data_IF_032453279864
#
_entry.id   IF_032453279864
#
_cell.length_a   1.000
_cell.length_b   1.000
_cell.length_c   1.000
_cell.angle_alpha   90.00
_cell.angle_beta   90.00
_cell.angle_gamma   90.00
#
_symmetry.space_group_name_H-M   'P 1'
#
loop_
_entity.id
_entity.type
_entity.pdbx_description
1 polymer ?
#
# COMPACT_ATOMS: atom_id res chain seq x y z
N UNK A 1 51.20 -14.86 -53.64
CA UNK A 1 50.18 -13.98 -54.32
C UNK A 1 49.28 -14.39 -53.92
N UNK A 2 48.10 -12.99 -53.31
CA UNK A 2 47.50 -13.01 -52.22
C UNK A 2 46.01 -13.54 -52.67
N UNK A 3 45.20 -14.35 -52.08
CA UNK A 3 44.08 -14.64 -52.03
C UNK A 3 42.87 -13.05 -52.00
N UNK A 4 41.94 -13.18 -52.91
CA UNK A 4 41.18 -12.12 -52.50
C UNK A 4 39.58 -12.66 -53.14
N UNK A 5 38.74 -13.73 -52.43
CA UNK A 5 37.62 -14.14 -52.81
C UNK A 5 36.73 -13.70 -51.29
N UNK A 6 35.62 -12.82 -51.61
CA UNK A 6 34.84 -13.01 -50.94
C UNK A 6 34.07 -12.64 -49.30
N UNK A 7 33.88 -12.07 -48.79
CA UNK A 7 32.54 -11.80 -47.60
C UNK A 7 32.13 -10.39 -47.56
N UNK A 8 30.80 -10.28 -47.97
CA UNK A 8 30.02 -9.22 -47.39
C UNK A 8 28.52 -10.11 -47.57
N UNK A 9 28.30 -10.72 -46.50
CA UNK A 9 26.98 -10.90 -45.83
C UNK A 9 26.64 -10.29 -44.98
N UNK A 10 25.63 -9.06 -45.67
CA UNK A 10 24.90 -8.24 -44.78
C UNK A 10 24.16 -9.09 -43.47
N UNK A 11 24.44 -8.90 -42.41
CA UNK A 11 23.68 -9.35 -41.05
C UNK A 11 22.07 -8.57 -41.18
N UNK A 12 21.37 -9.47 -41.53
CA UNK A 12 19.91 -9.11 -42.06
C UNK A 12 19.32 -9.52 -40.56
N UNK A 13 18.33 -8.51 -39.75
CA UNK A 13 17.80 -8.93 -38.84
C UNK A 13 16.63 -10.53 -38.66
N UNK A 14 16.94 -11.05 -37.88
CA UNK A 14 16.43 -12.40 -38.61
C UNK A 14 14.77 -12.81 -38.43
N UNK A 15 14.39 -13.12 -39.29
CA UNK A 15 12.99 -13.91 -39.55
C UNK A 15 12.31 -14.48 -38.80
N UNK A 16 13.23 -14.83 -37.55
CA UNK A 16 12.34 -15.33 -36.21
C UNK A 16 12.02 -14.37 -35.47
N UNK A 17 12.25 -13.68 -35.02
CA UNK A 17 11.93 -12.29 -34.35
C UNK A 17 10.11 -12.06 -34.19
N UNK A 18 10.14 -12.13 -35.65
CA UNK A 18 8.50 -11.63 -36.40
C UNK A 18 7.62 -12.73 -36.26
N UNK A 19 8.12 -14.38 -35.80
CA UNK A 19 7.29 -15.23 -36.11
C UNK A 19 6.31 -15.18 -34.40
N UNK A 20 7.84 -14.96 -33.32
CA UNK A 20 6.94 -14.93 -31.64
C UNK A 20 6.36 -14.24 -31.64
N UNK A 21 6.20 -12.71 -32.26
CA UNK A 21 5.53 -11.73 -32.18
C UNK A 21 4.20 -12.01 -32.65
N UNK A 22 4.18 -12.42 -33.81
CA UNK A 22 3.02 -12.89 -34.64
C UNK A 22 1.94 -13.91 -33.91
N UNK A 23 2.87 -15.10 -33.01
CA UNK A 23 1.97 -16.12 -32.27
C UNK A 23 1.77 -16.04 -31.37
N UNK A 24 2.10 -14.88 -30.23
CA UNK A 24 1.70 -13.97 -29.11
C UNK A 24 0.18 -13.33 -30.03
N UNK A 25 0.48 -12.29 -30.64
CA UNK A 25 -0.83 -11.99 -31.31
C UNK A 25 -1.92 -12.26 -31.57
N UNK A 26 -1.91 -13.89 -32.66
CA UNK A 26 -2.50 -14.63 -32.60
C UNK A 26 -3.28 -15.42 -31.81
N UNK A 27 -2.60 -16.00 -30.70
CA UNK A 27 -3.65 -16.39 -29.06
C UNK A 27 -3.93 -14.66 -28.37
N UNK A 28 -3.53 -13.69 -28.20
CA UNK A 28 -4.20 -12.72 -27.75
C UNK A 28 -5.39 -12.27 -28.67
N UNK A 29 -5.32 -12.46 -29.99
CA UNK A 29 -6.54 -12.20 -30.91
C UNK A 29 -7.37 -13.27 -30.52
N UNK A 30 -7.64 -14.38 -30.60
CA UNK A 30 -7.96 -15.63 -30.24
C UNK A 30 -8.69 -15.44 -28.87
N UNK A 31 -8.34 -15.32 -28.04
CA UNK A 31 -8.99 -14.77 -26.61
C UNK A 31 -9.42 -13.80 -26.47
N UNK A 32 -9.33 -13.03 -27.51
CA UNK A 32 -10.30 -11.60 -27.43
C UNK A 32 -11.03 -11.84 -27.95
N UNK A 33 -11.28 -12.54 -28.76
CA UNK A 33 -12.59 -12.92 -29.77
C UNK A 33 -13.25 -14.18 -29.01
N UNK A 34 -12.61 -14.79 -28.20
CA UNK A 34 -13.68 -15.56 -27.17
C UNK A 34 -13.88 -14.56 -26.25
N UNK A 35 -13.71 -13.76 -25.52
CA UNK A 35 -14.41 -12.90 -24.89
C UNK A 35 -15.35 -12.10 -25.45
N UNK A 36 -14.83 -11.23 -26.87
CA UNK A 36 -16.17 -10.87 -27.43
C UNK A 36 -17.50 -11.77 -27.68
N UNK A 37 -16.88 -12.97 -28.07
CA UNK A 37 -18.22 -14.20 -28.49
C UNK A 37 -18.63 -14.38 -27.79
N UNK A 38 -18.34 -14.81 -26.21
CA UNK A 38 -19.30 -14.82 -24.79
C UNK A 38 -19.85 -13.96 -24.37
N UNK A 39 -19.75 -12.67 -25.28
CA UNK A 39 -20.51 -11.50 -24.09
C UNK A 39 -20.39 -11.23 -22.98
N UNK A 40 -18.95 -11.41 -22.55
CA UNK A 40 -17.64 -11.04 -21.56
C UNK A 40 -17.01 -9.54 -21.72
N UNK A 41 -16.83 -9.50 -22.54
CA UNK A 41 -16.23 -7.73 -23.14
C UNK A 41 -17.24 -6.87 -21.90
N UNK A 42 -15.91 -6.40 -21.39
CA UNK A 42 -15.91 -5.43 -20.85
C UNK A 42 -15.70 -3.94 -21.32
N UNK A 43 -17.02 -2.66 -21.37
CA UNK A 43 -16.20 -1.68 -21.86
C UNK A 43 -16.73 -0.50 -20.85
N UNK A 44 -16.42 0.00 -20.84
CA UNK A 44 -16.33 1.66 -19.52
C UNK A 44 -17.94 2.31 -19.62
N UNK A 45 -18.37 2.70 -18.84
CA UNK A 45 -19.30 3.78 -18.19
C UNK A 45 -18.76 5.02 -17.92
N UNK A 46 -18.70 5.83 -18.54
CA UNK A 46 -18.43 7.56 -18.35
C UNK A 46 -19.12 7.93 -17.25
N UNK A 47 -18.73 8.06 -16.35
CA UNK A 47 -19.24 8.97 -15.04
C UNK A 47 -18.93 10.60 -15.66
N UNK A 48 -19.65 11.46 -15.35
CA UNK A 48 -19.81 12.66 -15.29
C UNK A 48 -20.22 13.96 -14.51
N UNK A 49 -20.37 13.44 -13.44
CA UNK A 49 -20.88 13.73 -11.99
C UNK A 49 -19.44 13.44 -11.13
N UNK A 50 -19.30 14.40 -9.72
CA UNK A 50 -19.10 14.09 -8.38
C UNK A 50 -19.81 12.54 -8.33
N UNK A 51 -18.73 11.60 -7.46
CA UNK A 51 -19.03 10.42 -6.78
C UNK A 51 -20.28 10.86 -5.73
N UNK A 52 -21.15 9.59 -5.44
CA UNK A 52 -21.88 9.92 -4.89
C UNK A 52 -23.27 8.91 -4.85
N UNK A 53 -24.67 8.59 -3.98
CA UNK A 53 -25.36 7.58 -4.21
C UNK A 53 -26.08 8.16 -5.75
N UNK A 54 -26.26 9.25 -6.04
CA UNK A 54 -26.93 9.83 -7.54
C UNK A 54 -25.45 10.49 -8.69
N UNK A 55 -25.31 9.83 -10.03
CA UNK A 55 -24.28 10.62 -10.64
C UNK A 55 -25.08 10.07 -12.14
N UNK A 56 -24.13 10.94 -12.47
CA UNK A 56 -24.31 10.93 -13.85
C UNK A 56 -23.51 10.50 -14.89
N UNK A 57 -24.00 9.82 -15.78
CA UNK A 57 -23.25 8.37 -16.86
C UNK A 57 -23.35 9.42 -18.36
N UNK A 58 -22.55 9.62 -18.99
CA UNK A 58 -22.41 10.12 -20.46
C UNK A 58 -23.57 9.51 -21.40
N UNK A 59 -24.45 10.10 -22.23
CA UNK A 59 -24.98 9.86 -23.17
C UNK A 59 -26.19 8.96 -22.31
N UNK A 60 -26.87 9.07 -20.98
CA UNK A 60 -27.73 8.92 -20.69
C UNK A 60 -28.21 10.19 -19.85
N UNK A 61 -29.81 10.42 -20.03
CA UNK A 61 -30.51 11.66 -19.20
C UNK A 61 -31.03 11.37 -18.06
N UNK A 62 -30.74 12.33 -17.00
CA UNK A 62 -30.96 12.11 -15.82
C UNK A 62 -30.12 11.99 -14.96
N UNK A 63 -30.51 11.79 -13.26
CA UNK A 63 -29.83 11.18 -12.63
C UNK A 63 -29.61 9.96 -12.40
N UNK A 64 -28.98 9.42 -11.93
CA UNK A 64 -28.39 7.52 -12.24
C UNK A 64 -28.23 7.24 -10.73
N UNK A 65 -29.02 6.54 -10.11
CA UNK A 65 -28.43 6.00 -8.35
C UNK A 65 -27.35 4.79 -8.43
N UNK A 66 -26.39 5.39 -7.94
CA UNK A 66 -25.16 4.43 -8.16
C UNK A 66 -25.07 3.39 -6.97
N UNK A 67 -25.25 1.94 -7.15
CA UNK A 67 -25.04 1.13 -6.17
C UNK A 67 -24.02 0.16 -6.55
N UNK A 68 -22.75 0.25 -7.15
CA UNK A 68 -21.64 -0.43 -7.18
C UNK A 68 -20.56 0.39 -6.75
N UNK A 69 -20.57 1.09 -5.92
CA UNK A 69 -19.53 2.43 -5.67
C UNK A 69 -18.71 1.77 -4.07
N UNK A 70 -17.31 1.30 -4.02
CA UNK A 70 -16.94 1.17 -2.67
C UNK A 70 -16.67 2.25 -1.71
N UNK A 71 -17.52 3.33 -2.00
CA UNK A 71 -17.51 4.84 -1.25
C UNK A 71 -18.61 4.63 -0.25
N UNK A 72 -18.48 3.63 0.71
CA UNK A 72 -19.57 3.06 1.48
C UNK A 72 -20.44 3.93 2.52
N UNK A 73 -18.91 5.02 3.10
CA UNK A 73 -19.46 6.53 4.15
C UNK A 73 -19.72 7.59 3.41
N UNK A 74 -19.94 7.66 1.93
CA UNK A 74 -19.62 8.80 1.02
C UNK A 74 -18.54 10.17 1.02
N UNK A 75 -17.28 9.49 1.63
CA UNK A 75 -16.49 10.59 1.93
C UNK A 75 -15.55 10.67 0.64
N UNK A 76 -15.87 10.28 -0.48
CA UNK A 76 -15.25 10.62 -1.41
C UNK A 76 -15.50 12.23 -2.30
N UNK A 77 -16.90 12.20 -2.22
CA UNK A 77 -16.98 13.92 -2.55
C UNK A 77 -17.38 14.78 -1.05
N UNK A 78 -16.93 14.12 -0.04
CA UNK A 78 -16.88 14.85 1.30
C UNK A 78 -16.93 16.63 1.26
N UNK A 79 -17.24 17.36 1.58
CA UNK A 79 -16.55 18.99 1.36
C UNK A 79 -15.17 18.89 2.34
N UNK A 80 -14.76 18.44 3.55
CA UNK A 80 -14.02 18.75 4.52
C UNK A 80 -12.97 17.75 4.22
N UNK A 81 -13.47 16.25 3.76
CA UNK A 81 -12.21 15.61 3.04
C UNK A 81 -11.87 16.58 1.71
N UNK A 82 -12.06 17.09 0.63
CA UNK A 82 -11.68 17.81 -0.16
C UNK A 82 -11.18 19.27 -0.15
N UNK A 83 -11.85 19.63 1.13
CA UNK A 83 -10.95 21.07 1.81
C UNK A 83 -9.86 20.64 2.68
N UNK A 84 -9.33 19.83 3.24
CA UNK A 84 -8.28 19.24 3.85
C UNK A 84 -7.24 18.64 2.64
N UNK A 85 -7.73 18.22 1.90
CA UNK A 85 -6.98 17.76 0.18
C UNK A 85 -6.26 18.70 -0.40
N UNK A 86 -7.30 20.14 -0.71
CA UNK A 86 -6.84 20.99 -1.09
C UNK A 86 -5.80 21.92 0.13
N UNK A 87 -6.22 21.89 0.70
CA UNK A 87 -4.92 22.98 2.27
C UNK A 87 -3.91 21.71 2.11
N UNK A 88 -3.57 20.35 2.15
CA UNK A 88 -2.20 19.57 2.20
C UNK A 88 -1.58 19.68 0.35
N UNK A 89 -2.83 19.93 -0.45
CA UNK A 89 -1.79 20.46 -1.98
C UNK A 89 -1.01 22.16 -2.03
N UNK A 90 -1.41 22.59 -0.92
CA UNK A 90 -0.82 23.78 -1.24
C UNK A 90 0.17 24.16 0.19
N UNK A 91 0.15 23.30 1.07
CA UNK A 91 0.96 23.04 2.28
C UNK A 91 1.95 22.37 1.62
N UNK A 92 1.60 21.08 1.12
CA UNK A 92 3.34 20.22 0.58
C UNK A 92 3.15 20.13 -1.08
N UNK A 93 2.60 20.33 -1.46
CA UNK A 93 2.54 20.17 -3.02
C UNK A 93 1.56 19.13 -3.52
N UNK A 94 1.83 19.01 -4.79
CA UNK A 94 0.61 17.42 -5.43
C UNK A 94 1.71 15.97 -5.36
N UNK A 95 3.34 16.32 -4.61
CA UNK A 95 3.88 14.65 -4.93
C UNK A 95 5.09 14.97 -4.64
N UNK A 96 6.06 14.26 -4.08
CA UNK A 96 7.41 14.64 -3.86
C UNK A 96 8.57 14.40 -4.74
N UNK A 97 8.39 13.30 -5.99
CA UNK A 97 8.88 12.70 -6.85
C UNK A 97 10.16 11.70 -6.73
N UNK A 98 10.20 11.68 -5.52
CA UNK A 98 11.49 10.98 -4.82
C UNK A 98 11.39 10.10 -3.95
N UNK A 99 12.07 9.49 -3.16
CA UNK A 99 11.92 8.04 -2.77
C UNK A 99 12.00 8.48 -1.07
N UNK A 100 11.63 8.19 0.00
CA UNK A 100 11.75 8.48 1.47
C UNK A 100 13.51 9.22 1.72
N UNK A 101 14.04 8.67 1.49
CA UNK A 101 15.84 8.99 1.66
C UNK A 101 16.54 9.77 1.02
N UNK A 102 16.16 10.52 -0.20
CA UNK A 102 16.58 11.34 -0.84
C UNK A 102 15.38 12.62 -0.65
N UNK A 103 14.71 12.60 -1.22
CA UNK A 103 13.73 13.79 -0.32
C UNK A 103 11.93 13.51 -0.27
N UNK A 104 11.55 12.55 -0.23
CA UNK A 104 10.80 12.05 -0.31
C UNK A 104 9.68 12.21 1.07
N UNK A 105 10.51 12.83 2.06
CA UNK A 105 9.90 12.41 3.08
C UNK A 105 9.33 13.99 4.09
N UNK A 106 8.29 14.38 4.16
CA UNK A 106 7.61 15.30 4.91
C UNK A 106 7.26 15.49 6.31
N UNK A 107 7.22 16.55 6.74
CA UNK A 107 6.88 16.99 8.49
C UNK A 107 5.60 15.88 8.62
N UNK A 108 4.62 16.07 8.05
CA UNK A 108 3.55 15.29 8.51
C UNK A 108 3.66 13.79 8.63
N UNK A 109 4.58 13.43 7.68
CA UNK A 109 4.82 11.67 8.03
C UNK A 109 5.99 11.53 9.64
N UNK A 110 6.63 12.26 9.71
CA UNK A 110 7.94 12.34 10.77
C UNK A 110 7.17 12.46 12.06
N UNK A 111 6.60 13.20 12.93
CA UNK A 111 6.32 14.01 13.80
C UNK A 111 5.82 12.55 14.88
N UNK A 112 4.61 12.02 14.59
CA UNK A 112 3.86 10.77 15.41
C UNK A 112 4.60 9.54 15.57
N UNK A 113 5.42 9.41 13.97
CA UNK A 113 6.55 8.06 13.37
C UNK A 113 7.56 8.01 14.51
N UNK A 114 8.62 9.31 14.95
CA UNK A 114 9.22 9.44 15.35
C UNK A 114 9.51 9.23 17.02
N UNK A 115 7.98 9.88 17.36
CA UNK A 115 7.27 9.91 18.77
C UNK A 115 7.37 8.66 19.69
N UNK A 116 6.60 7.49 18.20
CA UNK A 116 6.63 5.96 18.88
C UNK A 116 8.07 5.52 18.87
N UNK A 117 8.26 5.79 17.86
CA UNK A 117 9.60 4.68 17.69
C UNK A 117 10.89 4.95 18.79
N UNK A 118 10.96 6.66 19.06
CA UNK A 118 11.80 7.12 19.86
C UNK A 118 11.40 6.18 21.80
N UNK A 119 9.98 6.78 21.50
CA UNK A 119 9.83 5.59 22.95
C UNK A 119 9.71 4.41 23.27
N UNK A 120 9.87 3.75 22.06
CA UNK A 120 9.26 2.51 22.17
C UNK A 120 11.13 1.88 21.96
N UNK A 121 11.71 2.33 21.40
CA UNK A 121 13.07 2.14 21.47
C UNK A 121 13.76 2.41 23.19
N UNK A 122 13.25 3.25 23.53
CA UNK A 122 13.63 3.85 24.55
C UNK A 122 12.99 2.71 26.06
N UNK A 123 12.54 2.21 25.73
CA UNK A 123 11.76 1.40 26.54
C UNK A 123 12.59 0.17 26.16
N UNK A 124 13.52 -0.53 25.58
CA UNK A 124 14.12 -1.70 24.61
C UNK A 124 13.16 -2.42 23.77
N UNK A 125 12.46 -2.03 22.86
CA UNK A 125 11.82 -2.87 22.15
C UNK A 125 12.56 -2.27 20.89
N UNK A 126 12.41 -3.89 20.21
CA UNK A 126 13.32 -3.20 18.69
C UNK A 126 12.50 -3.26 17.60
N UNK A 127 12.11 -2.26 17.12
CA UNK A 127 11.46 -1.68 15.88
C UNK A 127 12.31 -1.59 14.48
N UNK A 128 11.62 -2.67 13.45
CA UNK A 128 12.19 -2.81 12.41
C UNK A 128 11.99 -1.92 11.41
N UNK A 129 13.16 -1.59 10.69
CA UNK A 129 13.19 -0.94 9.66
C UNK A 129 13.09 0.76 10.22
N UNK A 130 13.33 1.87 8.80
CA UNK A 130 12.79 3.11 9.77
C UNK A 130 12.10 3.95 7.95
N UNK A 131 11.96 5.26 8.59
CA UNK A 131 11.27 6.20 7.47
C UNK A 131 9.97 5.49 7.12
N UNK A 132 9.02 4.67 8.00
CA UNK A 132 7.46 4.64 7.25
C UNK A 132 6.70 4.41 8.52
N UNK A 133 5.25 4.57 7.78
CA UNK A 133 4.57 4.75 8.95
C UNK A 133 3.96 3.60 9.72
N UNK A 134 4.66 2.20 9.60
CA UNK A 134 4.46 1.30 10.06
C UNK A 134 5.94 0.94 10.81
N UNK A 135 5.75 0.61 12.30
CA UNK A 135 6.61 0.40 13.16
C UNK A 135 6.64 -1.33 13.58
N UNK A 136 7.21 -2.23 13.09
CA UNK A 136 7.17 -3.45 12.98
C UNK A 136 8.24 -3.12 14.64
N UNK A 137 6.71 -3.85 15.86
CA UNK A 137 8.15 -4.26 17.08
C UNK A 137 8.00 -5.43 17.05
N UNK A 138 9.51 -6.27 16.88
CA UNK A 138 9.85 -7.55 16.78
C UNK A 138 10.06 -8.08 18.23
N UNK A 139 9.36 -9.19 17.94
CA UNK A 139 9.33 -10.09 19.26
C UNK A 139 9.91 -11.64 18.84
N UNK A 140 10.24 -12.37 17.52
CA UNK A 140 10.73 -13.19 16.95
C UNK A 140 9.89 -14.35 17.65
N UNK A 141 9.16 -14.94 18.78
CA UNK A 141 8.69 -15.64 19.19
C UNK A 141 7.14 -15.79 18.55
N UNK A 142 6.15 -16.55 17.99
CA UNK A 142 4.83 -16.40 17.47
C UNK A 142 3.91 -16.51 18.49
N UNK A 143 4.17 -17.55 20.03
CA UNK A 143 3.57 -17.27 21.21
C UNK A 143 3.42 -15.74 21.96
N UNK A 144 4.81 -15.81 21.71
CA UNK A 144 4.58 -14.17 22.50
C UNK A 144 3.86 -13.10 21.70
N UNK A 145 3.83 -12.96 20.65
CA UNK A 145 3.29 -11.87 19.49
C UNK A 145 1.72 -12.28 19.52
N UNK A 146 1.53 -13.53 19.61
CA UNK A 146 -0.21 -13.17 20.10
C UNK A 146 -0.97 -12.72 21.35
N UNK A 147 0.20 -13.62 22.02
CA UNK A 147 -0.40 -13.32 23.65
C UNK A 147 -0.48 -11.57 23.97
N UNK A 148 0.99 -11.06 23.60
CA UNK A 148 0.99 -9.61 23.83
C UNK A 148 -0.04 -9.12 23.20
N UNK A 149 -0.46 -9.15 21.57
CA UNK A 149 -1.50 -9.02 20.86
C UNK A 149 -2.93 -8.94 21.71
N UNK A 150 -3.06 -9.83 21.83
CA UNK A 150 -4.54 -10.47 23.12
C UNK A 150 -4.39 -9.46 24.48
N UNK A 151 -3.32 -9.34 24.81
CA UNK A 151 -3.21 -8.41 25.85
C UNK A 151 -3.41 -7.08 25.77
N UNK A 152 -2.87 -6.77 24.75
CA UNK A 152 -2.91 -5.16 24.19
C UNK A 152 -4.24 -4.97 24.53
N UNK A 153 -5.49 -6.04 23.74
CA UNK A 153 -6.75 -5.83 23.43
C UNK A 153 -7.18 -5.00 24.46
N UNK A 154 -6.84 -6.25 25.40
CA UNK A 154 -7.36 -5.67 27.01
C UNK A 154 -6.85 -4.63 27.59
N UNK A 155 -5.58 -3.83 27.10
CA UNK A 155 -5.51 -2.42 27.38
C UNK A 155 -6.47 -1.10 26.28
N UNK A 156 -7.07 -2.08 25.59
CA UNK A 156 -7.70 -1.00 24.31
C UNK A 156 -6.52 -0.60 23.78
N UNK A 157 -5.77 -1.34 23.15
CA UNK A 157 -5.04 -0.99 21.80
C UNK A 157 -5.02 -2.05 21.03
N UNK A 158 -5.69 -1.98 19.73
CA UNK A 158 -5.95 -2.94 18.86
C UNK A 158 -4.60 -3.07 17.52
N UNK A 159 -4.04 -3.77 18.48
CA UNK A 159 -3.13 -4.41 17.09
C UNK A 159 -2.98 -5.77 17.08
N UNK A 160 -2.44 -6.30 15.88
CA UNK A 160 -2.50 -7.77 15.58
C UNK A 160 -0.62 -8.23 15.29
N UNK A 161 -0.46 -9.39 15.96
CA UNK A 161 0.52 -10.02 16.18
C UNK A 161 1.07 -10.66 14.40
N UNK A 162 2.09 -10.74 13.90
CA UNK A 162 2.10 -11.38 12.43
C UNK A 162 3.08 -12.57 13.18
N UNK A 163 2.66 -13.96 12.44
CA UNK A 163 4.08 -15.03 12.53
C UNK A 163 3.85 -15.78 11.27
N UNK A 164 4.48 -16.89 11.38
CA UNK A 164 4.37 -17.56 10.03
C UNK A 164 2.90 -18.30 9.40
N UNK A 165 2.16 -18.35 8.38
CA UNK A 165 2.78 -18.13 7.38
C UNK A 165 3.38 -16.55 6.69
N UNK A 166 2.84 -15.56 7.22
CA UNK A 166 2.89 -14.24 6.90
C UNK A 166 4.31 -13.65 7.02
N UNK A 167 5.02 -14.13 8.27
CA UNK A 167 6.21 -13.90 8.09
C UNK A 167 7.43 -14.98 8.36
N UNK A 168 8.67 -14.92 8.31
CA UNK A 168 9.69 -15.97 8.33
C UNK A 168 9.06 -16.47 9.69
N UNK A 169 9.90 -17.54 9.92
CA UNK A 169 10.12 -18.15 11.19
C UNK A 169 10.98 -17.44 12.13
N UNK A 170 11.17 -17.55 12.88
CA UNK A 170 11.73 -16.65 14.21
C UNK A 170 12.14 -15.29 14.16
N UNK A 171 10.78 -14.64 13.23
CA UNK A 171 10.79 -12.97 12.45
C UNK A 171 9.03 -12.62 12.79
N UNK A 172 8.71 -13.43 14.27
CA UNK A 172 7.27 -12.86 14.57
C UNK A 172 7.18 -11.68 15.38
N UNK A 173 6.23 -10.90 15.24
CA UNK A 173 6.07 -9.19 15.36
C UNK A 173 4.90 -8.62 15.45
N UNK A 174 4.61 -7.83 16.27
CA UNK A 174 3.33 -6.96 15.90
C UNK A 174 3.86 -5.58 14.94
N UNK A 175 2.47 -5.37 14.46
CA UNK A 175 3.06 -4.39 13.01
C UNK A 175 1.56 -2.86 13.72
N UNK A 176 2.37 -1.86 14.19
CA UNK A 176 1.64 -0.69 14.57
C UNK A 176 1.81 0.01 13.46
N UNK A 177 0.47 0.51 12.99
CA UNK A 177 0.76 1.67 11.87
C UNK A 177 0.57 2.93 12.17
N UNK A 178 1.00 4.03 12.73
CA UNK A 178 0.60 5.33 12.93
C UNK A 178 -0.07 6.15 11.62
N UNK A 179 -0.87 6.82 12.31
CA UNK A 179 -1.99 8.00 11.41
C UNK A 179 -1.42 8.81 11.97
N UNK A 180 -1.66 9.88 10.92
CA UNK A 180 -1.67 11.47 11.24
C UNK A 180 -2.53 12.17 12.83
N UNK A 181 -3.91 10.97 12.19
CA UNK A 181 -5.09 11.43 12.80
C UNK A 181 -4.96 11.17 14.78
N UNK A 182 -3.87 10.22 14.90
CA UNK A 182 -3.53 10.01 16.07
C UNK A 182 -3.04 11.13 16.66
N UNK A 183 -3.25 11.51 17.94
CA UNK A 183 -2.78 12.36 18.92
C UNK A 183 -1.44 12.20 19.54
N UNK A 184 -0.83 12.91 20.19
CA UNK A 184 0.32 12.84 20.70
C UNK A 184 0.21 11.81 21.97
N UNK A 185 -0.55 12.19 22.82
CA UNK A 185 -1.27 11.42 23.53
C UNK A 185 -1.57 9.77 23.95
N UNK A 186 -1.96 9.67 22.29
CA UNK A 186 -2.88 8.15 21.77
C UNK A 186 -1.34 7.37 21.56
N UNK A 187 -0.42 7.84 21.20
CA UNK A 187 1.04 7.50 20.92
C UNK A 187 1.64 6.73 22.37
N UNK A 188 1.21 7.87 23.32
CA UNK A 188 1.78 7.72 24.89
C UNK A 188 0.93 6.53 25.93
N UNK A 189 0.22 6.30 25.31
CA UNK A 189 -0.70 5.75 25.94
C UNK A 189 -0.33 4.41 25.18
N UNK A 190 -0.17 4.09 23.65
CA UNK A 190 -0.10 3.29 23.50
C UNK A 190 1.28 2.77 23.51
N UNK A 191 2.52 2.99 24.21
CA UNK A 191 3.86 2.64 24.31
C UNK A 191 3.75 2.37 25.67
N UNK A 192 2.93 2.89 26.70
CA UNK A 192 2.76 2.54 28.10
C UNK A 192 1.99 1.29 28.40
N UNK A 193 1.20 0.91 27.25
CA UNK A 193 0.32 -0.18 27.18
C UNK A 193 0.89 -1.22 27.03
N UNK A 194 2.66 -1.20 26.22
CA UNK A 194 3.44 -2.06 25.18
C UNK A 194 4.23 -2.28 26.15
N UNK A 195 4.71 -1.14 27.06
CA UNK A 195 5.68 -1.59 28.22
C UNK A 195 4.94 -2.31 29.51
N UNK A 196 3.92 -2.13 30.17
CA UNK A 196 3.49 -3.06 30.88
C UNK A 196 3.16 -4.62 30.18
N UNK A 197 2.86 -5.06 29.19
CA UNK A 197 2.60 -6.08 28.66
C UNK A 197 3.48 -6.70 28.52
N UNK A 198 4.67 -6.13 27.32
CA UNK A 198 6.05 -6.25 27.50
C UNK A 198 6.99 -7.03 29.16
N UNK A 199 6.80 -6.31 29.86
CA UNK A 199 7.50 -6.48 31.30
C UNK A 199 6.91 -7.89 31.51
N UNK A 200 5.40 -7.99 31.47
CA UNK A 200 3.96 -9.17 31.92
C UNK A 200 4.68 -10.18 31.24
N UNK A 201 5.45 -10.27 29.72
CA UNK A 201 5.72 -11.87 29.46
C UNK A 201 7.06 -11.51 29.05
N UNK A 202 7.52 -10.65 29.71
CA UNK A 202 9.15 -10.91 29.64
C UNK A 202 9.52 -10.68 28.85
N UNK A 203 9.24 -9.83 27.51
CA UNK A 203 9.79 -9.21 26.17
C UNK A 203 10.80 -7.90 26.74
N UNK A 204 10.90 -7.35 27.84
CA UNK A 204 11.18 -6.55 28.57
C UNK A 204 11.84 -7.11 29.89
N UNK A 205 12.67 -6.66 30.21
CA UNK A 205 13.21 -7.13 31.46
C UNK A 205 12.65 -5.78 32.60
#
# INVERSE_FOLDING_TARGET
>A
MWVNFLWRAALSPGRRAHSALAQLRCVLDRELEGIRGAGTWKSERVITSRQGPCIRVEGISGGILNFCANNYLGLSSHPEVIQAGLQALEEFGAGLSSTRFICGTQSIHKNLEAKFRSKMEAAGFTISGADHPICPVMLGDARLSSQMAEDMLKKGIFVIGFSYPVVPKGKARIRVQISAVHSEEDIDRCVEAFVEVGKLHGALP
#
